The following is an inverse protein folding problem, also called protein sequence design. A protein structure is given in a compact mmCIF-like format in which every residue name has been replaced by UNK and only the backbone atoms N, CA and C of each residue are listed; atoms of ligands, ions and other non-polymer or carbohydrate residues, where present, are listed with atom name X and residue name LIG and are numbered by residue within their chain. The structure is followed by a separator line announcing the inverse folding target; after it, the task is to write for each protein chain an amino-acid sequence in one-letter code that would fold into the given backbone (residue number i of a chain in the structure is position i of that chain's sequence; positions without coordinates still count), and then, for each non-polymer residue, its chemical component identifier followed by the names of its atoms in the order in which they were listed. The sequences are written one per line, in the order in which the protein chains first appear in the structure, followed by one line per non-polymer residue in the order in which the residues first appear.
data_IF_565679029780
#
_entry.id   IF_565679029780
#
_cell.length_a   1.000
_cell.length_b   1.000
_cell.length_c   1.000
_cell.angle_alpha   90.00
_cell.angle_beta   90.00
_cell.angle_gamma   90.00
#
_symmetry.space_group_name_H-M   'P 1'
#
loop_
_entity.id
_entity.type
_entity.pdbx_description
1 polymer ?
#
# COMPACT_ATOMS: atom_id res chain seq x y z
N UNK A 1 -3.19 20.53 -0.60
CA UNK A 1 -2.80 19.12 0.34
C UNK A 1 -1.51 18.90 -0.48
N UNK A 2 -1.95 18.20 -2.04
CA UNK A 2 -1.26 17.65 -3.14
C UNK A 2 0.37 18.02 -3.22
N UNK A 3 -0.19 19.52 -3.24
CA UNK A 3 1.33 20.10 -3.58
C UNK A 3 2.12 20.23 -2.45
N UNK A 4 1.76 20.31 -1.07
CA UNK A 4 2.32 20.59 0.11
C UNK A 4 3.46 19.31 0.38
N UNK A 5 2.69 18.00 0.16
CA UNK A 5 3.12 16.73 -0.37
C UNK A 5 3.97 16.52 -1.14
N UNK A 6 3.98 17.08 -2.13
CA UNK A 6 4.97 17.04 -3.32
C UNK A 6 5.91 18.16 -2.92
N UNK A 7 5.92 18.98 -2.45
CA UNK A 7 7.31 19.46 -1.83
C UNK A 7 7.82 19.35 -0.58
N UNK A 8 7.07 18.27 0.36
CA UNK A 8 7.60 17.55 1.30
C UNK A 8 9.03 16.65 0.95
N UNK A 9 7.91 15.83 -0.32
CA UNK A 9 8.82 14.98 -0.99
C UNK A 9 10.13 15.17 -1.51
N UNK A 10 9.97 16.38 -2.20
CA UNK A 10 11.23 17.01 -2.66
C UNK A 10 12.28 17.90 -1.41
N UNK A 11 11.68 18.27 -0.61
CA UNK A 11 12.49 18.57 0.83
C UNK A 11 13.45 17.54 1.52
N UNK A 12 12.96 16.80 1.76
CA UNK A 12 13.13 15.70 2.27
C UNK A 12 13.70 14.70 1.51
N UNK A 13 14.00 14.56 0.27
CA UNK A 13 15.26 14.07 -0.97
C UNK A 13 16.41 15.05 -0.90
N UNK A 14 16.34 16.20 -0.34
CA UNK A 14 17.22 17.15 -1.19
C UNK A 14 17.86 17.38 0.32
N UNK A 15 17.53 17.29 1.63
CA UNK A 15 17.70 17.29 3.14
C UNK A 15 18.47 16.36 3.23
N UNK A 16 17.88 15.00 3.02
CA UNK A 16 18.47 13.72 4.04
C UNK A 16 19.68 13.32 2.64
N UNK A 17 19.08 13.30 1.51
CA UNK A 17 20.13 12.51 0.86
C UNK A 17 21.28 13.63 0.05
N UNK A 18 20.81 14.80 -0.51
CA UNK A 18 21.70 15.66 -1.21
C UNK A 18 22.54 16.46 0.05
N UNK A 19 22.27 16.90 1.32
CA UNK A 19 22.77 17.69 2.23
C UNK A 19 23.28 16.89 3.03
N UNK A 20 22.62 15.75 3.38
CA UNK A 20 23.61 15.16 4.37
C UNK A 20 23.90 13.34 3.99
N UNK A 21 23.92 13.17 3.11
CA UNK A 21 24.74 12.11 1.82
C UNK A 21 24.05 10.99 2.40
N UNK A 22 22.98 11.29 3.12
CA UNK A 22 22.79 9.19 3.74
C UNK A 22 21.77 8.95 2.72
N UNK A 23 22.69 7.94 2.17
CA UNK A 23 22.27 7.04 1.10
C UNK A 23 22.08 5.85 1.47
N UNK A 24 20.72 5.58 1.58
CA UNK A 24 20.48 3.79 1.96
C UNK A 24 21.07 2.70 0.96
N UNK A 25 20.95 3.41 -0.40
CA UNK A 25 21.46 2.53 -1.30
C UNK A 25 23.00 2.69 -2.04
N UNK A 26 23.64 1.83 -2.42
CA UNK A 26 25.08 1.90 -2.65
C UNK A 26 24.73 2.78 -4.45
N UNK A 27 26.23 3.42 -5.04
CA UNK A 27 26.48 3.91 -6.19
C UNK A 27 27.42 3.41 -6.60
N UNK A 28 27.68 3.49 -8.00
CA UNK A 28 27.29 2.96 -8.97
C UNK A 28 27.93 1.33 -10.04
N UNK A 29 26.79 0.30 -9.89
CA UNK A 29 27.53 -0.89 -10.92
C UNK A 29 26.18 -1.54 -10.97
N UNK A 30 25.05 -1.31 -10.55
CA UNK A 30 24.21 -1.81 -10.66
C UNK A 30 22.50 -1.23 -10.50
N UNK A 31 21.41 -2.08 -10.79
CA UNK A 31 19.91 -1.42 -11.12
C UNK A 31 19.72 -0.49 -9.86
N UNK A 32 19.27 0.91 -10.53
CA UNK A 32 19.21 1.70 -8.96
C UNK A 32 17.52 1.13 -8.69
N UNK A 33 17.52 1.75 -7.24
CA UNK A 33 16.19 1.39 -6.46
C UNK A 33 16.71 3.45 -5.96
N UNK A 34 15.80 4.20 -6.16
CA UNK A 34 15.80 5.55 -6.56
C UNK A 34 15.81 5.72 -4.42
N UNK A 35 16.76 6.75 -3.96
CA UNK A 35 16.38 7.12 -2.58
C UNK A 35 15.47 7.32 -2.44
N UNK A 36 14.29 7.19 -2.28
CA UNK A 36 12.31 7.28 -2.47
C UNK A 36 12.32 6.87 -0.65
N UNK A 37 13.13 6.67 -0.57
CA UNK A 37 12.53 6.47 1.20
C UNK A 37 12.56 7.85 2.37
N UNK A 38 13.87 8.72 1.53
CA UNK A 38 14.04 10.30 1.98
C UNK A 38 13.00 10.89 1.67
N UNK A 39 12.46 10.94 0.39
CA UNK A 39 11.23 11.69 0.05
C UNK A 39 9.47 11.53 1.01
N UNK A 40 9.97 9.70 1.00
CA UNK A 40 8.61 9.35 1.73
C UNK A 40 8.94 9.82 3.19
N UNK A 41 9.79 9.77 3.90
CA UNK A 41 9.81 11.41 5.28
C UNK A 41 9.45 11.93 4.93
N UNK A 42 10.00 12.92 4.07
CA UNK A 42 9.39 14.15 4.03
C UNK A 42 7.95 14.30 3.56
N UNK A 43 7.52 13.21 2.77
CA UNK A 43 5.72 13.41 2.34
C UNK A 43 5.14 13.24 3.93
N UNK A 44 5.58 12.10 4.46
CA UNK A 44 5.03 11.85 6.03
C UNK A 44 5.40 12.94 6.84
N UNK A 45 5.85 13.56 6.94
CA UNK A 45 6.37 14.79 7.87
C UNK A 45 5.05 16.54 7.38
N UNK A 46 5.33 16.28 5.77
CA UNK A 46 4.67 17.19 5.68
C UNK A 46 2.95 17.02 5.56
N UNK A 47 2.55 16.04 5.32
CA UNK A 47 1.16 15.15 6.06
C UNK A 47 0.99 15.45 8.05
N UNK A 48 1.41 15.34 8.07
CA UNK A 48 1.32 15.29 9.94
C UNK A 48 1.61 16.78 10.37
N UNK A 49 2.51 17.70 9.34
CA UNK A 49 2.15 19.04 9.55
C UNK A 49 1.36 19.59 9.33
N UNK A 50 0.77 19.17 8.24
CA UNK A 50 -0.72 19.96 7.79
C UNK A 50 -1.94 19.70 8.12
N UNK A 51 -1.49 18.49 8.99
CA UNK A 51 -2.58 17.81 9.96
C UNK A 51 -2.87 18.01 10.99
N UNK A 52 -1.46 18.79 11.71
CA UNK A 52 -1.47 19.30 12.96
C UNK A 52 -2.05 20.73 12.72
N UNK A 53 -1.56 21.68 11.95
CA UNK A 53 -1.87 22.89 11.12
C UNK A 53 -3.76 23.13 11.10
N UNK A 54 -4.06 22.23 10.62
CA UNK A 54 -5.58 21.62 10.05
C UNK A 54 -6.14 21.63 11.53
N UNK A 55 -5.63 21.46 12.73
CA UNK A 55 -6.31 20.31 13.75
C UNK A 55 -7.54 19.24 13.68
N UNK A 56 -6.68 18.38 12.57
CA UNK A 56 -7.22 17.03 11.81
C UNK A 56 -6.44 16.06 12.99
N UNK A 57 -7.47 16.08 14.47
CA UNK A 57 -7.08 14.90 15.30
C UNK A 57 -7.31 13.73 15.01
N UNK A 58 -8.47 13.51 13.99
CA UNK A 58 -8.74 11.95 13.46
C UNK A 58 -7.69 11.76 12.09
N UNK A 59 -7.26 12.71 11.72
CA UNK A 59 -6.28 11.78 10.42
C UNK A 59 -4.96 11.79 11.48
N UNK A 60 -4.64 12.52 12.24
CA UNK A 60 -3.37 12.22 13.32
C UNK A 60 -3.04 11.13 14.18
N UNK A 61 -4.18 10.64 14.41
CA UNK A 61 -5.03 9.52 15.17
C UNK A 61 -4.17 8.07 14.24
N UNK A 62 -5.22 8.36 13.09
CA UNK A 62 -5.27 7.41 12.39
C UNK A 62 -3.65 7.50 11.37
N UNK A 63 -2.67 8.67 11.25
CA UNK A 63 -2.02 8.17 11.00
C UNK A 63 -0.37 7.44 11.52
N UNK A 64 -0.81 7.39 13.23
CA UNK A 64 -0.17 6.66 14.69
C UNK A 64 -0.58 5.39 14.02
N UNK A 65 -1.78 5.02 13.74
CA UNK A 65 -1.58 3.93 13.27
C UNK A 65 -1.31 3.29 12.32
N UNK A 66 -1.53 3.68 11.15
CA UNK A 66 -0.55 3.64 10.04
C UNK A 66 0.95 3.63 10.30
N UNK A 67 1.67 4.27 10.95
CA UNK A 67 3.17 4.52 11.11
C UNK A 67 3.39 3.41 11.95
N UNK A 68 2.61 3.09 12.78
CA UNK A 68 3.42 1.61 13.92
C UNK A 68 2.72 0.02 12.96
N UNK A 69 1.67 0.44 12.52
CA UNK A 69 0.94 -0.95 11.56
C UNK A 69 1.89 -1.26 10.62
N UNK A 70 2.39 0.20 9.49
CA UNK A 70 2.75 0.10 8.70
C UNK A 70 4.76 -0.56 9.03
N UNK A 71 5.11 0.43 10.01
CA UNK A 71 6.69 -0.46 11.16
C UNK A 71 6.72 -2.20 11.23
N UNK A 72 5.83 -2.15 11.89
CA UNK A 72 5.54 -3.53 12.55
C UNK A 72 5.04 -4.65 11.46
N UNK A 73 4.36 -4.12 10.46
CA UNK A 73 3.96 -5.27 9.20
C UNK A 73 5.24 -5.50 8.64
N UNK A 74 6.10 -4.41 8.11
CA UNK A 74 7.43 -4.01 7.33
C UNK A 74 7.98 -5.27 8.19
N UNK A 75 8.67 -5.05 9.28
CA UNK A 75 9.63 -5.54 10.17
C UNK A 75 9.47 -7.22 10.16
N UNK A 76 7.95 -7.44 10.77
CA UNK A 76 7.89 -8.63 10.46
C UNK A 76 7.73 -9.48 9.60
N UNK A 77 7.40 -8.98 8.33
CA UNK A 77 7.25 -9.48 7.12
C UNK A 77 8.45 -9.46 6.08
N UNK A 78 9.57 -8.67 6.49
CA UNK A 78 11.03 -8.70 6.03
C UNK A 78 11.33 -10.03 7.19
N UNK A 79 11.53 -10.08 8.46
CA UNK A 79 11.73 -11.26 9.01
C UNK A 79 11.48 -12.36 8.61
N UNK A 80 10.01 -12.86 8.12
CA UNK A 80 9.60 -13.98 7.73
C UNK A 80 10.11 -14.86 6.57
N UNK A 81 10.47 -13.83 5.70
CA UNK A 81 11.39 -13.56 4.00
C UNK A 81 12.72 -14.24 4.54
N UNK A 82 13.94 -13.48 5.39
CA UNK A 82 14.93 -13.91 5.75
C UNK A 82 15.14 -15.24 5.63
N UNK A 83 14.91 -15.99 6.60
CA UNK A 83 15.21 -17.51 6.91
C UNK A 83 15.58 -18.30 5.46
N UNK A 84 15.11 -18.19 4.50
CA UNK A 84 14.84 -18.82 3.04
C UNK A 84 16.11 -18.35 2.38
N UNK A 85 16.03 -16.59 2.25
CA UNK A 85 16.81 -16.24 1.95
C UNK A 85 18.41 -16.71 2.14
N UNK A 86 18.82 -16.91 3.15
CA UNK A 86 20.06 -16.78 3.65
C UNK A 86 19.89 -18.24 4.18
N UNK A 87 19.52 -19.61 3.22
CA UNK A 87 18.91 -20.72 3.64
C UNK A 87 19.28 -21.24 5.07
N UNK A 88 18.62 -20.90 5.89
CA UNK A 88 18.85 -21.13 7.53
C UNK A 88 18.51 -22.34 7.33
N UNK A 89 19.61 -23.17 8.08
CA UNK A 89 18.99 -24.89 8.00
C UNK A 89 18.02 -24.99 8.74
N UNK A 90 17.31 -24.96 9.93
CA UNK A 90 16.22 -25.40 10.39
C UNK A 90 15.02 -25.41 10.01
N UNK A 91 15.06 -24.37 8.92
CA UNK A 91 13.84 -23.92 8.12
C UNK A 91 14.08 -24.70 6.98
N UNK A 92 15.23 -24.51 6.09
CA UNK A 92 15.29 -24.90 5.16
C UNK A 92 15.47 -26.55 4.60
N UNK A 93 15.26 -27.04 5.49
CA UNK A 93 15.44 -28.70 6.20
C UNK A 93 13.66 -29.04 5.24
N UNK A 94 12.92 -28.41 5.41
CA UNK A 94 11.58 -28.75 4.72
C UNK A 94 11.46 -28.11 3.73
N UNK A 95 11.30 -29.23 2.57
CA UNK A 95 10.84 -29.19 1.43
C UNK A 95 9.96 -28.65 0.86
N UNK A 96 8.46 -28.14 1.55
CA UNK A 96 7.55 -27.58 0.90
C UNK A 96 7.61 -26.29 1.26
N UNK A 97 8.62 -25.37 2.17
CA UNK A 97 8.84 -24.41 2.36
C UNK A 97 10.28 -23.61 1.06
N UNK A 98 10.92 -24.46 0.48
CA UNK A 98 11.76 -24.52 -1.07
C UNK A 98 10.74 -23.72 -1.46
N UNK A 99 11.03 -22.81 -2.33
CA UNK A 99 10.25 -22.04 -3.59
C UNK A 99 9.04 -21.42 -3.53
N UNK A 100 8.76 -21.33 -2.51
CA UNK A 100 7.36 -20.12 -1.98
C UNK A 100 8.07 -18.70 -2.38
N UNK A 101 7.11 -18.17 -3.01
CA UNK A 101 7.22 -16.87 -3.39
C UNK A 101 7.36 -15.84 -2.01
N UNK A 102 7.97 -15.94 -0.91
CA UNK A 102 8.16 -14.94 0.09
C UNK A 102 8.65 -13.78 0.26
N UNK A 103 8.99 -13.34 -0.77
CA UNK A 103 8.12 -12.17 -1.06
C UNK A 103 6.82 -11.36 -1.27
N UNK A 104 6.12 -12.42 -2.26
CA UNK A 104 4.82 -12.13 -1.71
C UNK A 104 4.18 -12.46 -0.30
N UNK A 105 4.38 -13.06 0.51
CA UNK A 105 3.99 -13.50 1.68
C UNK A 105 4.71 -12.25 2.57
N UNK A 106 5.35 -11.52 2.25
CA UNK A 106 6.34 -10.53 3.25
C UNK A 106 4.95 -9.24 2.53
N UNK A 107 4.78 -9.21 1.35
CA UNK A 107 4.13 -7.83 0.88
C UNK A 107 2.20 -8.46 1.65
N UNK A 108 1.59 -9.65 1.66
CA UNK A 108 0.82 -9.97 2.04
C UNK A 108 0.35 -9.62 3.63
N UNK A 109 1.73 -10.08 4.31
CA UNK A 109 1.67 -10.32 5.85
C UNK A 109 2.01 -8.89 6.48
N UNK A 110 2.68 -7.85 5.29
CA UNK A 110 2.65 -6.82 5.46
C UNK A 110 1.68 -5.97 5.38
N UNK A 111 0.32 -6.05 4.53
CA UNK A 111 -0.45 -5.44 4.31
C UNK A 111 -1.62 -6.27 5.34
N UNK A 112 -1.39 -6.91 5.63
CA UNK A 112 -2.54 -7.92 6.67
C UNK A 112 -2.26 -6.79 8.14
N UNK A 113 -1.31 -7.12 8.76
CA UNK A 113 -0.93 -6.74 9.90
C UNK A 113 -1.18 -5.03 9.93
N UNK A 114 -0.58 -4.33 8.69
CA UNK A 114 -1.08 -2.85 8.59
C UNK A 114 -2.47 -2.56 8.53
N UNK A 115 -2.98 -3.64 7.81
CA UNK A 115 -4.43 -3.09 7.88
C UNK A 115 -5.04 -3.99 9.13
N UNK A 116 -5.21 -4.74 9.79
CA UNK A 116 -5.23 -5.11 11.42
C UNK A 116 -4.95 -3.89 12.46
N UNK A 117 -3.80 -3.53 12.35
CA UNK A 117 -3.91 -2.25 13.46
C UNK A 117 -4.27 -0.88 12.88
N UNK A 118 -4.64 -0.69 11.08
CA UNK A 118 -5.47 0.34 10.87
C UNK A 118 -6.77 0.36 11.26
N UNK A 119 -7.32 -0.71 11.37
CA UNK A 119 -8.72 -1.11 11.51
C UNK A 119 -9.08 -1.10 12.92
N UNK A 120 -8.17 -1.44 14.37
CA UNK A 120 -8.29 -1.18 15.74
C UNK A 120 -8.00 0.59 15.94
N UNK A 121 -7.68 1.45 14.97
CA UNK A 121 -7.40 2.75 14.89
C UNK A 121 -8.73 2.84 14.44
N UNK A 122 -9.57 3.07 13.54
CA UNK A 122 -10.65 3.11 13.14
C UNK A 122 -12.05 2.72 13.99
N UNK A 123 -11.79 1.32 14.83
CA UNK A 123 -12.65 0.87 15.88
C UNK A 123 -12.02 1.78 17.12
N UNK A 124 -11.03 2.29 17.26
CA UNK A 124 -11.05 3.48 18.29
C UNK A 124 -11.75 4.62 18.00
N UNK A 125 -12.03 4.92 16.95
CA UNK A 125 -12.80 6.22 16.31
C UNK A 125 -14.14 6.25 16.81
N UNK A 126 -14.49 4.81 16.48
CA UNK A 126 -15.85 4.71 16.23
C UNK A 126 -16.55 4.18 17.21
N UNK A 127 -15.68 3.75 18.61
CA UNK A 127 -16.08 3.71 20.32
C UNK A 127 -16.23 4.66 20.90
N UNK A 128 -15.35 5.78 20.15
CA UNK A 128 -15.31 7.39 21.01
C UNK A 128 -15.69 8.24 20.28
N UNK A 129 -16.69 7.79 19.55
CA UNK A 129 -17.41 9.14 19.13
C UNK A 129 -16.84 10.66 18.49
N UNK A 130 -15.99 10.78 17.69
CA UNK A 130 -15.36 11.33 17.59
C UNK A 130 -16.31 12.49 16.17
N UNK A 131 -16.31 13.52 16.07
CA UNK A 131 -16.72 14.43 15.26
C UNK A 131 -15.86 14.01 14.06
N UNK A 132 -16.30 13.35 13.17
CA UNK A 132 -15.61 13.44 11.67
C UNK A 132 -15.16 14.89 10.96
N UNK A 133 -13.58 14.27 10.40
CA UNK A 133 -13.01 15.80 9.61
C UNK A 133 -14.05 16.36 8.90
N UNK A 134 -14.38 17.82 8.80
CA UNK A 134 -15.49 17.74 8.21
C UNK A 134 -15.05 17.86 6.49
N UNK A 135 -15.69 16.94 6.06
CA UNK A 135 -15.37 16.80 4.41
C UNK A 135 -15.71 18.53 4.07
N UNK A 136 -14.38 18.58 3.13
CA UNK A 136 -14.69 20.27 2.36
C UNK A 136 -15.98 20.00 1.66
N UNK A 137 -17.03 21.08 2.38
CA UNK A 137 -18.00 20.96 1.28
C UNK A 137 -17.68 21.35 -0.23
N UNK A 138 -18.60 20.51 -0.74
CA UNK A 138 -18.26 20.76 -2.34
C UNK A 138 -18.40 21.71 -2.94
N UNK A 139 -16.79 22.59 -2.90
CA UNK A 139 -16.95 23.85 -3.12
C UNK A 139 -16.78 23.39 -4.95
N UNK A 140 -17.83 24.81 -5.58
CA UNK A 140 -18.24 24.78 -6.63
C UNK A 140 -17.51 24.28 -7.90
N UNK A 141 -16.07 23.83 -7.51
CA UNK A 141 -15.43 23.18 -8.72
C UNK A 141 -15.80 22.40 -9.64
N UNK A 142 -15.23 22.30 -10.83
CA UNK A 142 -15.42 21.05 -12.13
C UNK A 142 -15.90 19.59 -11.15
N UNK A 143 -14.63 19.47 -10.18
CA UNK A 143 -14.81 18.16 -9.30
C UNK A 143 -14.36 18.07 -8.33
N UNK A 144 -15.92 16.86 -7.67
CA UNK A 144 -15.69 16.41 -6.50
C UNK A 144 -14.26 15.95 -5.65
N UNK A 145 -14.25 15.52 -4.54
CA UNK A 145 -12.94 14.69 -3.53
C UNK A 145 -13.40 13.70 -4.21
N UNK A 146 -14.72 13.03 -4.10
CA UNK A 146 -14.96 12.15 -4.03
C UNK A 146 -14.68 11.19 -5.51
N UNK A 147 -15.17 11.84 -6.40
CA UNK A 147 -15.44 12.15 -7.74
C UNK A 147 -13.96 11.54 -8.73
N UNK A 148 -13.01 12.80 -8.15
CA UNK A 148 -11.35 12.29 -8.12
C UNK A 148 -10.85 11.34 -7.64
N UNK A 149 -11.63 10.81 -6.63
CA UNK A 149 -11.05 9.37 -6.03
C UNK A 149 -11.71 8.35 -7.06
N UNK A 150 -12.97 7.99 -7.30
CA UNK A 150 -13.24 7.20 -8.41
C UNK A 150 -12.53 6.97 -9.74
N UNK A 151 -12.58 8.28 -10.10
CA UNK A 151 -11.33 8.02 -11.40
C UNK A 151 -9.85 7.69 -11.20
N UNK A 152 -9.34 8.53 -10.12
CA UNK A 152 -8.27 7.96 -9.38
C UNK A 152 -8.20 6.25 -9.72
N UNK A 153 -9.10 5.73 -8.66
CA UNK A 153 -9.41 4.42 -7.78
C UNK A 153 -9.65 3.26 -8.99
N UNK A 154 -10.61 3.89 -9.54
CA UNK A 154 -11.41 2.73 -10.50
C UNK A 154 -11.32 3.16 -12.21
N UNK A 155 -10.60 4.42 -12.42
CA UNK A 155 -10.18 4.66 -14.13
C UNK A 155 -8.53 4.38 -14.29
N UNK A 156 -7.85 5.47 -13.31
CA UNK A 156 -5.98 4.81 -13.53
C UNK A 156 -5.59 4.34 -13.56
N UNK A 157 -6.16 3.68 -11.75
CA UNK A 157 -5.25 2.64 -11.37
C UNK A 157 -5.57 1.31 -11.92
N UNK A 158 -7.35 0.78 -12.35
CA UNK A 158 -7.57 -0.20 -13.14
C UNK A 158 -7.20 -0.22 -14.68
N UNK A 159 -7.10 0.56 -15.14
CA UNK A 159 -6.84 1.03 -16.84
C UNK A 159 -5.12 0.51 -16.55
N UNK A 160 -4.22 0.83 -15.71
CA UNK A 160 -2.85 0.93 -15.45
C UNK A 160 -2.57 -0.27 -15.15
N UNK A 161 -3.42 -1.18 -14.76
CA UNK A 161 -2.88 -2.41 -14.35
C UNK A 161 -3.97 -3.55 -15.53
N UNK A 162 -4.70 -3.26 -16.17
CA UNK A 162 -5.28 -3.77 -17.25
C UNK A 162 -4.20 -3.65 -18.41
N UNK A 163 -3.77 -2.55 -18.63
CA UNK A 163 -2.68 -1.95 -19.53
C UNK A 163 -1.42 -2.78 -19.76
N UNK A 164 -0.99 -3.23 -18.59
CA UNK A 164 0.25 -3.61 -18.19
C UNK A 164 0.48 -4.95 -17.83
N UNK A 165 -0.81 -5.86 -17.64
CA UNK A 165 -0.50 -7.37 -17.12
C UNK A 165 -1.14 -7.91 -18.53
N UNK A 166 -1.34 -7.72 -19.62
CA UNK A 166 -1.01 -8.96 -21.15
C UNK A 166 0.22 -8.48 -21.39
N UNK A 167 0.84 -7.78 -20.79
CA UNK A 167 2.41 -7.49 -21.31
C UNK A 167 3.53 -8.41 -20.75
N UNK A 168 2.83 -9.69 -19.78
CA UNK A 168 3.42 -10.90 -18.98
C UNK A 168 2.80 -12.03 -20.65
N UNK A 169 2.47 -11.62 -21.46
CA UNK A 169 1.43 -12.27 -22.03
C UNK A 169 2.40 -12.34 -23.16
N UNK A 170 2.47 -11.27 -23.54
CA UNK A 170 3.15 -11.05 -25.03
C UNK A 170 5.26 -11.43 -24.57
N UNK A 171 5.93 -10.90 -23.72
CA UNK A 171 6.56 -11.36 -23.15
C UNK A 171 7.42 -12.70 -23.16
N UNK A 172 6.13 -13.56 -22.79
CA UNK A 172 6.34 -15.23 -22.91
C UNK A 172 5.72 -15.74 -24.25
N UNK A 173 5.38 -14.68 -25.36
CA UNK A 173 5.19 -15.26 -26.45
C UNK A 173 3.54 -16.64 -26.17
N UNK A 174 2.94 -16.13 -25.51
CA UNK A 174 1.55 -16.42 -25.42
C UNK A 174 0.77 -15.63 -26.04
N UNK A 175 0.38 -14.58 -26.36
CA UNK A 175 -0.16 -13.46 -27.52
C UNK A 175 0.73 -13.22 -28.71
N UNK A 176 0.40 -13.24 -29.69
CA UNK A 176 1.44 -12.31 -30.91
C UNK A 176 1.11 -10.79 -30.75
N UNK A 177 2.10 -10.39 -30.98
CA UNK A 177 2.01 -8.84 -30.79
C UNK A 177 1.37 -8.34 -32.20
N UNK A 178 1.49 -9.46 -33.03
CA UNK A 178 0.87 -8.83 -34.47
C UNK A 178 -0.55 -8.09 -34.53
N UNK A 179 -0.40 -7.51 -35.72
CA UNK A 179 -2.00 -6.54 -35.99
C UNK A 179 -3.29 -7.68 -35.94
N UNK A 180 -4.48 -7.46 -34.97
CA UNK A 180 -5.38 -7.30 -34.73
C UNK A 180 -6.42 -6.54 -35.57
N UNK A 181 -7.04 -7.19 -36.94
CA UNK A 181 -7.53 -6.16 -37.37
C UNK A 181 -6.73 -4.89 -37.88
N UNK A 182 -5.42 -5.30 -38.02
CA UNK A 182 -4.27 -3.96 -38.75
C UNK A 182 -3.72 -3.02 -37.46
N UNK A 183 -4.58 -3.56 -36.17
CA UNK A 183 -3.65 -2.43 -34.90
C UNK A 183 -3.00 -3.25 -34.28
N UNK A 184 -1.83 -2.91 -33.78
CA UNK A 184 -1.45 -3.72 -32.54
C UNK A 184 -1.73 -4.46 -31.35
N UNK A 185 -1.34 -5.12 -30.54
CA UNK A 185 -2.50 -5.60 -29.10
C UNK A 185 -2.49 -4.35 -28.51
N UNK A 186 -0.88 -3.75 -27.71
CA UNK A 186 -1.59 -2.75 -26.83
C UNK A 186 -2.28 -1.33 -27.67
N UNK A 187 -2.11 -1.13 -28.98
CA UNK A 187 -3.48 -0.36 -29.71
C UNK A 187 -4.67 -0.59 -29.31
N UNK A 188 -4.68 -1.91 -28.85
CA UNK A 188 -6.13 -2.35 -28.57
C UNK A 188 -6.52 -2.27 -27.26
N UNK A 189 -5.71 -2.44 -26.41
CA UNK A 189 -5.55 -1.84 -25.35
C UNK A 189 -6.04 -0.75 -24.74
N UNK A 190 -5.29 0.23 -25.11
CA UNK A 190 -5.15 1.46 -25.01
C UNK A 190 -6.66 2.31 -25.68
N UNK A 191 -7.30 1.98 -26.54
CA UNK A 191 -8.35 1.78 -27.26
C UNK A 191 -9.90 1.17 -26.14
N UNK A 192 -9.17 0.71 -25.64
CA UNK A 192 -10.23 -0.16 -24.53
C UNK A 192 -10.40 1.10 -23.58
N UNK A 193 -9.21 1.36 -23.04
CA UNK A 193 -9.28 2.10 -21.64
C UNK A 193 -9.51 3.57 -21.40
N UNK A 194 -9.71 4.21 -22.92
CA UNK A 194 -10.12 5.51 -23.48
C UNK A 194 -11.65 4.85 -23.29
N UNK A 195 -12.25 3.99 -23.88
CA UNK A 195 -13.69 3.59 -24.14
C UNK A 195 -14.37 3.53 -22.29
N UNK A 196 -12.94 2.63 -21.40
CA UNK A 196 -13.43 2.51 -20.55
C UNK A 196 -13.67 3.54 -19.19
N UNK A 197 -12.75 4.56 -19.56
CA UNK A 197 -12.89 5.78 -18.75
C UNK A 197 -13.74 6.66 -19.09
N UNK A 198 -13.92 6.81 -20.67
CA UNK A 198 -15.05 7.32 -21.32
C UNK A 198 -17.01 6.81 -20.73
N UNK A 199 -17.03 5.55 -20.78
CA UNK A 199 -18.07 5.19 -19.78
C UNK A 199 -18.08 5.48 -18.18
N UNK A 200 -16.78 5.38 -17.62
CA UNK A 200 -16.60 5.58 -16.32
C UNK A 200 -17.14 7.04 -16.17
N UNK A 201 -16.71 8.01 -16.84
CA UNK A 201 -16.98 9.06 -16.86
C UNK A 201 -18.72 10.02 -17.16
N UNK A 202 -19.17 9.17 -18.28
CA UNK A 202 -20.67 8.87 -18.60
C UNK A 202 -21.89 8.80 -17.35
N UNK A 203 -20.56 7.58 -16.51
CA UNK A 203 -21.76 6.85 -15.85
C UNK A 203 -21.67 7.55 -14.85
N UNK A 204 -20.73 8.54 -13.89
CA UNK A 204 -20.36 9.35 -13.05
C UNK A 204 -21.31 10.78 -12.90
N UNK A 205 -21.33 10.96 -14.54
CA UNK A 205 -22.09 12.79 -14.36
C UNK A 205 -23.73 11.67 -14.45
N UNK A 206 -24.04 10.90 -15.45
CA UNK A 206 -25.54 10.48 -14.97
C UNK A 206 -25.91 10.47 -13.58
N UNK A 207 -25.12 9.73 -12.35
CA UNK A 207 -24.91 9.61 -11.56
C UNK A 207 -25.87 10.90 -10.29
N UNK A 208 -25.11 11.87 -10.84
CA UNK A 208 -25.18 13.48 -10.45
C UNK A 208 -26.42 13.60 -10.91
N UNK A 209 -27.26 13.24 -11.82
CA UNK A 209 -28.55 13.95 -12.31
C UNK A 209 -29.84 13.23 -11.79
N UNK A 210 -29.06 11.58 -12.06
CA UNK A 210 -30.14 10.74 -11.47
C UNK A 210 -29.57 9.42 -10.46
N UNK A 211 -30.25 8.96 -9.49
CA UNK A 211 -29.37 7.80 -8.97
C UNK A 211 -29.29 6.77 -10.15
N UNK A 212 -28.17 6.06 -10.23
CA UNK A 212 -28.08 4.78 -10.71
C UNK A 212 -28.70 3.44 -10.31
N UNK A 213 -29.40 2.68 -10.30
CA UNK A 213 -30.10 1.69 -10.05
C UNK A 213 -29.62 0.21 -9.73
N UNK A 214 -28.00 0.38 -10.01
CA UNK A 214 -27.22 -0.37 -9.47
C UNK A 214 -26.33 -0.15 -8.02
N UNK A 215 -26.67 1.24 -8.06
CA UNK A 215 -25.05 1.75 -6.86
C UNK A 215 -26.85 2.01 -5.96
N UNK A 216 -26.42 1.85 -4.48
CA UNK A 216 -26.67 1.44 -3.20
C UNK A 216 -26.71 2.81 -2.79
N UNK A 217 -27.95 3.68 -2.39
CA UNK A 217 -28.61 4.35 -1.70
C UNK A 217 -27.86 5.02 -0.46
N UNK A 218 -27.14 4.06 0.34
CA UNK A 218 -26.22 4.02 1.61
C UNK A 218 -25.05 4.61 1.58
N UNK A 219 -24.11 5.56 2.29
CA UNK A 219 -22.58 5.33 2.32
C UNK A 219 -22.13 4.36 2.42
N UNK A 220 -22.34 3.14 3.39
CA UNK A 220 -22.61 2.12 3.74
C UNK A 220 -22.30 1.06 2.20
N UNK A 221 -23.64 0.88 2.10
CA UNK A 221 -23.27 0.07 0.56
C UNK A 221 -22.85 0.46 -0.54
N UNK A 222 -22.41 1.98 -0.71
CA UNK A 222 -21.22 2.32 -1.97
C UNK A 222 -20.23 1.72 -1.41
N UNK A 223 -19.96 2.25 -0.21
CA UNK A 223 -18.20 1.66 -0.10
C UNK A 223 -17.97 0.58 0.01
N UNK A 224 -18.68 0.01 0.46
CA UNK A 224 -19.15 -2.15 0.64
C UNK A 224 -19.04 -2.78 -0.97
N UNK A 225 -19.75 -2.20 -1.61
CA UNK A 225 -19.83 -2.31 -3.44
C UNK A 225 -18.27 -1.75 -3.90
N UNK A 226 -17.93 -0.44 -3.67
CA UNK A 226 -16.38 0.07 -3.99
C UNK A 226 -15.33 -1.08 -3.16
N UNK A 227 -15.37 -1.40 -2.36
CA UNK A 227 -14.40 -2.28 -1.45
C UNK A 227 -14.32 -3.86 -2.39
N UNK A 228 -15.28 -4.36 -2.81
CA UNK A 228 -15.70 -5.64 -3.44
C UNK A 228 -15.53 -5.60 -4.55
N UNK A 229 -15.87 -4.82 -5.52
CA UNK A 229 -15.72 -4.80 -6.94
C UNK A 229 -13.89 -4.30 -6.78
N UNK A 230 -13.44 -3.83 -6.30
CA UNK A 230 -11.89 -3.31 -6.49
C UNK A 230 -10.84 -4.52 -5.32
N UNK A 231 -11.79 -5.20 -4.53
CA UNK A 231 -11.01 -6.36 -3.90
C UNK A 231 -11.19 -7.72 -5.54
N UNK A 232 -11.88 -8.31 -6.17
CA UNK A 232 -12.28 -9.22 -6.60
C UNK A 232 -11.69 -8.64 -8.34
N UNK A 233 -11.85 -7.36 -8.49
CA UNK A 233 -11.27 -6.87 -9.64
C UNK A 233 -9.90 -7.10 -9.81
N UNK A 234 -9.18 -6.53 -8.32
CA UNK A 234 -7.57 -6.99 -8.30
C UNK A 234 -7.24 -8.64 -7.96
N UNK A 235 -8.17 -9.45 -7.50
CA UNK A 235 -7.78 -10.38 -7.02
C UNK A 235 -7.86 -11.24 -8.56
N UNK A 236 -8.61 -11.01 -9.66
CA UNK A 236 -8.92 -11.71 -10.78
C UNK A 236 -7.40 -11.09 -11.86
N UNK A 237 -7.18 -9.73 -11.53
CA UNK A 237 -6.53 -9.79 -12.44
C UNK A 237 -4.73 -10.13 -11.98
N UNK A 238 -4.66 -9.99 -10.78
CA UNK A 238 -2.98 -10.72 -10.59
C UNK A 238 -2.83 -12.01 -10.50
N UNK A 239 -4.11 -13.08 -10.53
CA UNK A 239 -4.31 -14.07 -10.48
C UNK A 239 -4.03 -14.66 -12.16
N UNK A 240 -5.01 -13.48 -13.37
CA UNK A 240 -5.05 -13.75 -14.86
C UNK A 240 -3.55 -13.77 -15.14
N UNK A 241 -2.62 -12.15 -14.77
CA UNK A 241 -1.48 -12.26 -14.66
C UNK A 241 -0.49 -13.29 -14.68
N UNK A 242 -0.64 -14.02 -13.49
CA UNK A 242 0.54 -15.03 -13.51
C UNK A 242 -0.06 -16.51 -14.01
N UNK A 243 -1.31 -16.66 -14.49
CA UNK A 243 -1.82 -17.32 -14.65
C UNK A 243 -0.95 -18.51 -15.73
N UNK A 244 -0.31 -17.81 -17.04
CA UNK A 244 0.80 -18.82 -18.26
C UNK A 244 1.88 -19.15 -18.03
N UNK A 245 2.45 -18.36 -16.23
CA UNK A 245 3.78 -19.12 -15.79
C UNK A 245 3.40 -19.58 -14.40
N UNK A 246 2.38 -19.94 -13.83
CA UNK A 246 2.36 -20.46 -12.33
C UNK A 246 2.87 -21.74 -12.21
N UNK A 247 3.37 -21.16 -11.63
CA UNK A 247 4.23 -22.34 -10.60
C UNK A 247 3.56 -22.51 -9.29
N UNK A 248 3.76 -23.82 -8.61
CA UNK A 248 3.70 -24.32 -7.63
C UNK A 248 3.24 -23.30 -6.27
N UNK A 249 4.50 -22.53 -6.35
CA UNK A 249 4.66 -21.50 -4.70
C UNK A 249 3.94 -20.31 -5.20
N UNK A 250 3.46 -19.72 -6.56
CA UNK A 250 2.77 -18.90 -6.57
C UNK A 250 1.43 -19.36 -6.91
N UNK A 251 1.32 -20.75 -7.20
CA UNK A 251 -0.64 -21.01 -6.92
C UNK A 251 -1.10 -20.86 -5.37
N UNK A 252 0.47 -21.35 -4.40
CA UNK A 252 -0.23 -21.28 -3.16
C UNK A 252 -0.50 -19.93 -3.22
N UNK A 253 0.14 -18.92 -3.07
CA UNK A 253 0.13 -17.52 -3.26
C UNK A 253 -1.30 -17.06 -3.41
N UNK A 254 -1.17 -17.44 -4.71
CA UNK A 254 -2.76 -16.88 -5.29
C UNK A 254 -3.68 -17.62 -4.40
N UNK A 255 -3.98 -18.68 -4.16
CA UNK A 255 -4.68 -19.47 -3.50
C UNK A 255 -5.58 -18.83 -1.93
N UNK A 256 -3.98 -18.24 -1.37
CA UNK A 256 -4.35 -17.43 -0.23
C UNK A 256 -4.87 -15.92 -0.42
N UNK A 257 -4.88 -15.57 -1.23
CA UNK A 257 -4.91 -14.45 -1.82
C UNK A 257 -6.92 -14.21 -1.96
N UNK A 258 -7.06 -15.34 -2.81
CA UNK A 258 -8.45 -15.82 -2.77
C UNK A 258 -8.98 -16.18 -1.69
N UNK A 259 -8.36 -16.49 -0.36
CA UNK A 259 -8.91 -16.65 0.73
C UNK A 259 -9.34 -15.91 1.56
N UNK A 260 -7.89 -15.05 1.16
CA UNK A 260 -8.39 -13.05 2.03
C UNK A 260 -9.47 -12.85 1.42
N UNK A 261 -9.49 -12.81 -0.01
CA UNK A 261 -10.80 -12.39 -0.53
C UNK A 261 -11.95 -12.59 0.02
N UNK A 262 -12.33 -14.29 0.35
CA UNK A 262 -13.33 -14.71 0.41
C UNK A 262 -13.65 -13.98 1.99
N UNK A 263 -12.61 -14.05 2.77
CA UNK A 263 -13.28 -13.97 4.07
C UNK A 263 -13.49 -12.50 4.32
N UNK A 264 -12.75 -11.54 3.78
CA UNK A 264 -13.07 -9.68 3.52
C UNK A 264 -14.42 -10.22 2.90
N UNK A 265 -14.56 -10.76 1.90
CA UNK A 265 -16.45 -10.41 1.10
C UNK A 265 -17.10 -10.75 2.57
N UNK A 266 -17.33 -12.29 3.23
CA UNK A 266 -17.81 -12.52 4.37
C UNK A 266 -18.10 -11.14 5.50
N UNK A 267 -16.92 -10.89 6.00
CA UNK A 267 -16.93 -10.04 6.87
C UNK A 267 -18.07 -8.66 6.07
N UNK A 268 -17.38 -8.07 4.81
CA UNK A 268 -18.44 -7.29 4.65
C UNK A 268 -19.67 -7.16 4.06
N UNK A 269 -20.44 -8.71 3.47
CA UNK A 269 -21.51 -8.61 3.82
C UNK A 269 -22.38 -9.33 5.05
N UNK A 270 -21.88 -9.53 6.28
CA UNK A 270 -21.80 -9.93 7.35
C UNK A 270 -22.40 -8.66 8.39
N UNK A 271 -22.03 -7.89 7.46
CA UNK A 271 -21.98 -6.18 8.83
C UNK A 271 -23.38 -5.80 8.45
N UNK A 272 -23.82 -6.03 9.87
CA UNK A 272 -24.96 -4.77 10.20
C UNK A 272 -25.37 -3.50 9.30
N UNK A 273 -26.49 -2.92 8.99
CA UNK A 273 -26.72 -1.92 8.36
C UNK A 273 -26.15 -0.74 9.37
N UNK A 274 -24.71 0.24 8.94
CA UNK A 274 -25.24 1.22 10.00
C UNK A 274 -26.47 2.02 10.51
N UNK A 275 -26.69 2.05 12.05
CA UNK A 275 -27.71 2.53 12.25
C UNK A 275 -27.95 4.22 11.69
N UNK A 276 -29.16 4.25 10.69
CA UNK A 276 -29.63 5.23 10.33
C UNK A 276 -29.26 6.56 11.00
N UNK A 277 -29.64 6.59 12.18
CA UNK A 277 -30.02 8.23 13.19
C UNK A 277 -28.40 8.24 14.00
N UNK A 278 -28.21 9.94 13.72
CA UNK A 278 -28.56 11.35 13.98
C UNK A 278 -28.50 11.19 15.76
N UNK A 279 -27.55 9.82 16.38
CA UNK A 279 -27.27 9.81 18.04
C UNK A 279 -26.57 9.65 18.42
N UNK A 280 -25.46 9.44 17.90
CA UNK A 280 -23.75 9.31 18.19
C UNK A 280 -23.85 10.81 18.82
N UNK A 281 -23.64 10.78 20.49
CA UNK A 281 -23.51 11.50 21.24
C UNK A 281 -21.66 12.09 21.10
N UNK A 282 -21.72 12.72 19.97
CA UNK A 282 -20.59 13.41 19.84
C UNK A 282 -19.79 13.87 21.03
N UNK A 283 -18.80 13.70 21.67
CA UNK A 283 -18.15 13.83 22.83
C UNK A 283 -17.59 15.51 21.85
N UNK A 284 -17.24 16.58 22.91
CA UNK A 284 -16.75 17.52 22.79
C UNK A 284 -15.44 17.49 22.28
N UNK A 285 -14.94 17.92 21.28
CA UNK A 285 -12.96 17.80 20.54
C UNK A 285 -12.08 18.02 21.32
N UNK A 286 -12.86 18.65 22.77
CA UNK A 286 -11.62 19.01 24.20
C UNK A 286 -11.76 18.36 25.00
N UNK A 287 -12.06 17.14 24.85
CA UNK A 287 -12.18 15.64 26.21
C UNK A 287 -10.42 15.39 26.06
N UNK A 288 -9.80 15.26 27.55
CA UNK A 288 -8.64 14.59 27.92
C UNK A 288 -8.03 13.68 27.68
N UNK A 289 -8.97 12.70 26.97
CA UNK A 289 -8.83 11.24 26.44
C UNK A 289 -7.99 11.47 25.42
N UNK A 290 -8.55 12.65 24.63
CA UNK A 290 -7.52 12.96 22.97
C UNK A 290 -6.45 13.91 22.74
N UNK A 291 -6.11 13.99 23.91
CA UNK A 291 -4.74 14.03 24.01
C UNK A 291 -3.89 12.82 23.87
N UNK A 292 -3.32 12.96 22.31
CA UNK A 292 -2.17 11.57 22.40
C UNK A 292 -0.99 11.71 23.45
N UNK A 293 -0.95 11.22 24.80
CA UNK A 293 -0.19 11.49 25.49
C UNK A 293 0.74 11.17 25.01
N UNK A 294 2.32 12.17 24.82
CA UNK A 294 2.99 12.48 24.00
C UNK A 294 4.01 10.61 24.46
N UNK A 295 3.50 10.33 25.62
CA UNK A 295 4.05 9.13 26.57
C UNK A 295 3.96 8.03 25.18
N UNK A 296 2.21 7.57 24.81
CA UNK A 296 1.75 6.97 24.00
C UNK A 296 2.44 6.03 22.63
N UNK A 297 2.37 7.78 22.17
CA UNK A 297 3.55 8.02 20.75
C UNK A 297 4.97 7.39 21.13
N UNK A 298 5.08 8.27 21.78
CA UNK A 298 7.20 7.48 22.08
C UNK A 298 6.76 5.65 22.40
N UNK A 299 5.93 5.55 23.38
CA UNK A 299 5.84 3.81 23.66
C UNK A 299 5.82 3.50 22.22
N UNK A 300 4.59 3.76 21.60
CA UNK A 300 4.59 2.85 20.23
C UNK A 300 5.92 3.28 18.87
N UNK A 301 6.23 4.45 19.10
CA UNK A 301 7.45 4.46 18.10
C UNK A 301 8.78 3.79 18.87
N UNK A 302 9.17 4.14 19.75
CA UNK A 302 10.39 2.76 20.39
C UNK A 302 9.74 1.59 19.99
N UNK A 303 8.64 0.94 20.57
CA UNK A 303 8.18 -0.71 20.47
C UNK A 303 8.66 -0.72 19.39
N UNK A 304 8.07 -0.40 17.88
CA UNK A 304 8.57 -0.83 16.99
C UNK A 304 10.15 -0.31 16.27
N UNK A 305 11.13 0.47 16.89
CA UNK A 305 12.36 0.47 17.17
C UNK A 305 12.95 -0.35 17.50
N UNK A 306 12.06 -1.03 18.84
CA UNK A 306 12.96 -1.93 19.76
C UNK A 306 12.69 -2.99 19.24
N UNK A 307 11.30 -3.56 18.36
CA UNK A 307 10.93 -4.80 17.56
C UNK A 307 11.64 -5.48 16.72
N UNK A 308 12.07 -4.05 15.59
CA UNK A 308 12.71 -3.76 14.80
C UNK A 308 14.46 -4.09 14.88
N UNK A 309 15.26 -3.57 15.78
CA UNK A 309 16.16 -3.68 16.22
C UNK A 309 16.30 -5.20 16.76
N UNK A 310 15.49 -6.19 17.61
CA UNK A 310 15.42 -7.25 17.98
C UNK A 310 15.29 -8.29 16.84
N UNK A 311 14.75 -8.24 15.78
CA UNK A 311 14.49 -8.85 14.56
C UNK A 311 15.47 -8.56 13.40
N UNK A 312 16.25 -7.45 13.60
CA UNK A 312 17.45 -7.54 13.22
C UNK A 312 18.76 -8.26 13.54
N UNK A 313 18.70 -8.21 14.82
CA UNK A 313 19.77 -8.85 15.29
C UNK A 313 19.06 -10.64 15.49
N UNK A 314 17.99 -11.34 15.38
CA UNK A 314 17.59 -12.32 15.56
C UNK A 314 18.02 -12.98 13.76
N UNK A 315 17.54 -11.77 12.75
CA UNK A 315 18.30 -12.27 11.91
C UNK A 315 19.47 -12.23 11.42
N UNK A 316 20.26 -11.23 11.97
CA UNK A 316 22.09 -11.55 12.24
C UNK A 316 22.62 -12.60 12.55
N UNK A 317 21.62 -13.60 13.58
CA UNK A 317 22.31 -14.83 14.53
C UNK A 317 21.80 -15.86 13.37
N UNK A 318 21.24 -15.48 12.86
CA UNK A 318 20.58 -16.49 11.96
C UNK A 318 22.40 -16.82 11.03
N UNK A 319 23.21 -16.11 10.79
CA UNK A 319 24.15 -15.77 9.97
C UNK A 319 25.51 -16.08 10.39
N UNK A 320 26.70 -16.44 10.06
CA UNK A 320 28.11 -16.34 10.69
C UNK A 320 29.01 -15.33 10.10
N UNK A 321 27.99 -14.86 8.89
CA UNK A 321 28.70 -13.87 7.93
C UNK A 321 26.91 -12.99 7.68
N UNK A 322 27.89 -12.23 5.85
CA UNK A 322 27.02 -11.89 5.00
C UNK A 322 27.12 -12.99 4.14
N UNK A 323 25.89 -12.98 3.63
CA UNK A 323 25.18 -14.16 2.85
C UNK A 323 25.66 -13.84 1.48
N UNK A 324 25.37 -14.90 0.73
CA UNK A 324 25.81 -14.10 -1.11
C UNK A 324 24.72 -13.09 -1.49
N UNK A 325 25.36 -12.22 -2.17
CA UNK A 325 24.72 -11.26 -2.69
C UNK A 325 23.99 -9.90 -1.54
N UNK A 326 24.52 -10.28 -0.48
CA UNK A 326 24.33 -8.70 0.31
C UNK A 326 25.25 -7.86 -0.32
N UNK A 327 24.76 -6.39 0.15
CA UNK A 327 25.34 -5.52 -0.41
C UNK A 327 25.34 -4.47 1.04
N UNK A 328 26.92 -4.19 1.18
CA UNK A 328 27.35 -3.53 2.52
C UNK A 328 26.75 -2.42 2.03
N UNK A 329 26.18 -1.36 3.08
CA UNK A 329 25.53 -0.09 2.46
C UNK A 329 26.62 0.91 3.44
N UNK A 330 27.36 0.51 4.69
CA UNK A 330 28.04 1.27 5.67
C UNK A 330 29.34 0.91 6.12
N UNK A 331 30.14 2.16 6.36
CA UNK A 331 31.33 1.79 6.62
C UNK A 331 32.49 1.44 5.63
N UNK A 332 33.78 1.05 5.71
CA UNK A 332 34.78 1.15 4.55
C UNK A 332 34.97 0.56 4.03
N UNK A 333 34.06 -0.86 4.13
CA UNK A 333 33.45 -1.74 3.26
C UNK A 333 32.04 -1.74 2.43
N UNK A 334 31.65 0.10 2.60
CA UNK A 334 30.57 -0.17 1.41
C UNK A 334 30.25 -0.38 -0.01
N UNK A 335 29.77 -0.89 -0.67
CA UNK A 335 30.00 -1.09 -1.99
C UNK A 335 30.12 0.14 -2.70
N UNK A 336 29.11 1.00 -2.61
CA UNK A 336 29.96 2.56 -3.29
C UNK A 336 31.40 2.89 -3.00
N UNK A 337 32.31 2.24 -2.20
CA UNK A 337 33.08 2.67 -1.59
C UNK A 337 34.06 1.72 -2.29
N UNK A 338 33.96 0.51 -2.93
CA UNK A 338 34.79 -0.44 -2.95
C UNK A 338 34.94 -0.66 -4.78
N UNK A 339 33.79 -0.24 -5.38
CA UNK A 339 33.82 -0.09 -6.67
C UNK A 339 34.52 1.14 -7.32
N UNK A 340 34.87 2.18 -6.66
CA UNK A 340 35.98 3.43 -6.75
C UNK A 340 37.05 3.21 -6.65
N UNK A 341 37.76 1.61 -6.14
CA UNK A 341 38.90 1.46 -6.11
C UNK A 341 39.32 -0.05 -6.79
N UNK A 342 38.10 -0.27 -7.35
CA UNK A 342 38.49 -1.13 -8.49
C UNK A 342 38.97 -1.02 -9.63
N UNK A 343 39.92 -0.60 -10.67
CA UNK A 343 40.47 -0.06 -11.76
C UNK A 343 40.32 -0.32 -12.91
#
# INVERSE_FOLDING_TARGET
LIAILAIGWWVGYLILVRLFDLHMQPKPGGTQRSDNWAGMAGLLVALVGWMWREQDRVGLLLSRYGFIGGGIGFSVGDFINKPDKIRWEPIYQFEFLRGFDHWKWTEQGFGLIMGAIVSLGVLHLLKSSLEPTKEEAASGGFMTTNEFSVIGLLGVTLWWNFYHNPGTYFEHGRIAKDTLFGMKAPDWLFLFGFLYLGLLIHLMLRNRRADLPFLPSSWQGRGQLLFLFYLWVTVVAVVSKSWPLMSHGALFVHGSFCITALACTWIVLTQPAAPTDASRNIGPVQDREWRSSPLRLTIGATGCIVLLLVLTMATMSMQEGPGDGFRYRFGPNADHLREINQP
#
